data_IF_075561791390
#
_entry.id   IF_075561791390
#
_cell.length_a   1.000
_cell.length_b   1.000
_cell.length_c   1.000
_cell.angle_alpha   90.00
_cell.angle_beta   90.00
_cell.angle_gamma   90.00
#
_symmetry.space_group_name_H-M   'P 1'
#
loop_
_entity.id
_entity.type
_entity.pdbx_description
1 polymer ?
#
# COMPACT_ATOMS: atom_id res chain seq x y z
N UNK A 1 9.99 23.50 41.99
CA UNK A 1 9.61 22.28 42.30
C UNK A 1 8.15 21.72 41.55
N UNK A 2 7.06 22.35 41.76
CA UNK A 2 5.90 22.22 41.03
C UNK A 2 5.71 22.38 39.44
N UNK A 3 7.04 23.20 38.89
CA UNK A 3 7.26 23.47 37.52
C UNK A 3 7.90 22.44 36.89
N UNK A 4 8.53 21.41 37.54
CA UNK A 4 8.90 20.34 37.07
C UNK A 4 8.03 19.28 36.51
N UNK A 5 7.31 18.81 37.23
CA UNK A 5 6.24 18.11 36.40
C UNK A 5 5.53 18.35 35.33
N UNK A 6 5.14 19.79 35.59
CA UNK A 6 4.67 20.85 34.00
C UNK A 6 5.34 20.42 32.74
N UNK A 7 6.47 20.36 32.95
CA UNK A 7 7.57 20.57 31.91
C UNK A 7 7.43 18.93 31.53
N UNK A 8 7.78 17.74 31.99
CA UNK A 8 8.06 16.60 31.71
C UNK A 8 6.12 16.07 31.37
N UNK A 9 4.96 16.55 31.77
CA UNK A 9 3.80 16.32 31.10
C UNK A 9 3.72 17.33 29.74
N UNK A 10 4.06 18.58 29.05
CA UNK A 10 4.59 18.99 27.49
C UNK A 10 5.80 18.48 26.85
N UNK A 11 6.34 17.97 27.77
CA UNK A 11 7.36 16.27 26.77
C UNK A 11 6.90 15.77 26.24
N UNK A 12 5.70 14.52 27.03
CA UNK A 12 5.09 13.70 26.47
C UNK A 12 4.06 14.36 25.44
N UNK A 13 3.63 15.35 25.69
CA UNK A 13 2.48 15.64 24.75
C UNK A 13 3.43 16.02 23.16
N UNK A 14 3.76 16.28 23.33
CA UNK A 14 4.88 16.38 21.97
C UNK A 14 5.36 15.05 21.09
N UNK A 15 5.83 14.38 22.09
CA UNK A 15 5.90 12.67 21.54
C UNK A 15 4.40 12.64 20.52
N UNK A 16 3.72 12.48 21.80
CA UNK A 16 2.25 12.34 21.15
C UNK A 16 1.93 12.83 19.29
N UNK A 17 2.21 13.97 19.23
CA UNK A 17 1.83 14.92 18.10
C UNK A 17 2.54 14.33 17.19
N UNK A 18 4.03 13.74 17.15
CA UNK A 18 4.68 13.59 16.34
C UNK A 18 4.40 11.64 15.20
N UNK A 19 3.07 11.00 16.22
CA UNK A 19 2.91 10.39 15.51
C UNK A 19 1.26 10.18 14.99
N UNK A 20 0.88 11.06 14.55
CA UNK A 20 0.20 11.75 14.23
C UNK A 20 0.08 12.17 12.44
N UNK A 21 1.33 11.67 11.93
CA UNK A 21 1.58 12.43 10.89
C UNK A 21 1.56 11.26 9.55
N UNK A 22 0.59 9.85 10.35
CA UNK A 22 0.86 8.62 9.38
C UNK A 22 -0.42 8.86 8.36
N UNK A 23 -0.03 8.74 7.36
CA UNK A 23 -1.22 9.04 6.39
C UNK A 23 -2.32 7.71 6.56
N UNK A 24 -3.68 8.35 6.34
CA UNK A 24 -4.48 6.90 6.41
C UNK A 24 -4.83 6.03 5.10
N UNK A 25 -4.57 7.02 4.15
CA UNK A 25 -4.62 6.29 2.36
C UNK A 25 -3.74 6.77 1.67
N UNK A 26 -2.71 5.56 0.69
CA UNK A 26 -2.13 6.25 0.30
C UNK A 26 -2.36 5.62 -1.62
N UNK A 27 -1.79 6.39 -2.45
CA UNK A 27 -2.58 6.68 -3.82
C UNK A 27 -1.61 6.56 -4.78
N UNK A 28 -1.39 4.92 -5.38
CA UNK A 28 -0.18 4.77 -6.67
C UNK A 28 -0.76 4.87 -7.63
N UNK A 29 0.09 5.16 -8.43
CA UNK A 29 0.15 4.97 -9.81
C UNK A 29 1.27 3.95 -10.71
N UNK A 30 0.88 3.04 -10.73
CA UNK A 30 1.10 1.39 -11.43
C UNK A 30 1.50 1.56 -13.14
N UNK A 31 2.63 0.65 -13.07
CA UNK A 31 2.75 0.74 -14.55
C UNK A 31 3.26 -0.81 -14.76
N UNK A 32 2.65 -1.37 -15.74
CA UNK A 32 3.27 -3.15 -15.58
C UNK A 32 4.59 -3.19 -16.24
N UNK A 33 5.54 -4.04 -15.49
CA UNK A 33 7.11 -4.55 -16.10
C UNK A 33 7.03 -5.72 -16.35
N UNK A 34 6.79 -6.91 -15.98
CA UNK A 34 6.69 -7.97 -16.38
C UNK A 34 5.52 -8.55 -16.21
N UNK A 35 5.56 -10.17 -16.87
CA UNK A 35 3.91 -10.83 -17.06
C UNK A 35 4.70 -12.09 -17.21
N UNK A 36 4.32 -13.14 -16.89
CA UNK A 36 4.26 -14.10 -17.15
C UNK A 36 3.46 -15.05 -18.02
N UNK A 37 2.60 -14.26 -18.14
CA UNK A 37 1.44 -14.81 -19.57
C UNK A 37 2.15 -15.24 -20.16
N UNK A 38 1.44 -15.83 -21.63
CA UNK A 38 1.84 -16.46 -22.91
C UNK A 38 2.08 -15.39 -23.80
N UNK A 39 1.55 -14.50 -23.69
CA UNK A 39 2.30 -12.90 -24.65
C UNK A 39 2.71 -12.04 -23.90
N UNK A 40 3.19 -11.98 -22.83
CA UNK A 40 3.98 -11.37 -21.89
C UNK A 40 3.46 -9.87 -21.88
N UNK A 41 2.08 -9.82 -21.42
CA UNK A 41 1.24 -8.97 -21.67
C UNK A 41 0.38 -8.64 -19.86
N UNK A 42 0.63 -7.87 -19.52
CA UNK A 42 -0.08 -7.68 -17.88
C UNK A 42 -1.49 -7.50 -18.64
N UNK A 43 -2.43 -8.11 -17.17
CA UNK A 43 -4.21 -7.59 -17.50
C UNK A 43 -4.33 -6.37 -17.83
N UNK A 44 -3.56 -5.30 -17.54
CA UNK A 44 -3.94 -3.49 -17.33
C UNK A 44 -2.50 -3.04 -18.32
N UNK A 45 -2.15 -3.62 -19.55
CA UNK A 45 -1.47 -3.21 -20.07
C UNK A 45 -1.65 -1.83 -20.88
N UNK A 46 -3.27 -1.37 -21.36
CA UNK A 46 -3.19 -0.46 -21.65
C UNK A 46 -3.61 0.59 -21.05
N UNK A 47 -3.90 0.36 -19.56
CA UNK A 47 -4.00 1.48 -18.80
C UNK A 47 -2.95 1.00 -17.87
N UNK A 48 -2.81 2.67 -17.17
CA UNK A 48 -2.04 2.40 -15.57
C UNK A 48 -2.90 1.85 -14.54
N UNK A 49 -2.81 0.85 -13.95
CA UNK A 49 -3.37 0.45 -12.68
C UNK A 49 -3.39 2.00 -11.65
N UNK A 50 -4.79 2.04 -11.15
CA UNK A 50 -4.48 2.78 -9.34
C UNK A 50 -4.07 2.10 -8.33
N UNK A 51 -3.52 2.46 -7.36
CA UNK A 51 -3.86 1.19 -5.95
C UNK A 51 -3.54 2.37 -4.75
N UNK A 52 -4.85 2.16 -4.37
CA UNK A 52 -5.57 2.87 -3.31
C UNK A 52 -5.39 1.71 -1.81
N UNK A 53 -4.41 2.34 -1.00
CA UNK A 53 -4.17 1.75 0.24
C UNK A 53 -4.67 2.44 1.28
N UNK A 54 -6.02 1.87 1.61
CA UNK A 54 -6.97 2.53 2.50
C UNK A 54 -6.93 2.37 4.11
N UNK A 55 -6.06 2.52 4.88
CA UNK A 55 -5.72 1.97 6.35
C UNK A 55 -7.35 2.30 6.99
N UNK A 56 -8.01 3.31 7.01
CA UNK A 56 -8.75 3.44 7.68
C UNK A 56 -10.32 2.38 7.61
N UNK A 57 -10.21 1.90 6.52
CA UNK A 57 -11.05 1.33 5.57
C UNK A 57 -10.99 0.13 5.81
N UNK A 58 -9.20 -0.73 5.97
CA UNK A 58 -8.59 -1.57 5.64
C UNK A 58 -8.90 -2.38 4.42
N UNK A 59 -9.13 -1.38 3.45
CA UNK A 59 -8.57 -1.85 2.08
C UNK A 59 -7.69 -1.82 1.23
N UNK A 60 -7.62 -2.36 0.09
CA UNK A 60 -6.70 -1.96 -0.71
C UNK A 60 -7.66 -2.01 -1.95
N UNK A 61 -7.62 -1.06 -3.22
CA UNK A 61 -8.06 -1.45 -4.34
C UNK A 61 -7.32 -1.62 -5.41
N UNK A 62 -6.85 -2.38 -6.41
CA UNK A 62 -6.10 -2.41 -7.59
C UNK A 62 -6.92 -2.63 -8.88
N UNK A 63 -6.94 -1.45 -9.42
CA UNK A 63 -7.52 -1.35 -10.53
C UNK A 63 -9.06 -1.04 -10.49
N UNK A 64 -9.98 -1.86 -10.55
CA UNK A 64 -11.30 -1.42 -10.31
C UNK A 64 -11.69 -2.74 -9.34
N UNK A 65 -10.90 -3.84 -8.63
CA UNK A 65 -11.11 -4.31 -7.89
C UNK A 65 -10.70 -3.76 -6.61
N UNK A 66 -11.63 -4.26 -5.42
CA UNK A 66 -11.49 -3.98 -3.80
C UNK A 66 -11.10 -5.17 -3.18
N UNK A 67 -10.17 -5.18 -2.35
CA UNK A 67 -9.61 -6.17 -1.38
C UNK A 67 -9.72 -6.35 -0.04
N UNK A 68 -10.03 -6.76 0.83
CA UNK A 68 -10.84 -6.66 2.11
C UNK A 68 -9.03 -7.05 3.37
N UNK A 69 -9.28 -6.46 4.41
CA UNK A 69 -8.27 -7.07 5.10
C UNK A 69 -6.80 -7.30 4.87
N UNK A 70 -6.16 -6.03 4.88
CA UNK A 70 -4.86 -5.67 4.46
C UNK A 70 -3.97 -6.27 5.65
N UNK A 71 -2.63 -7.31 5.16
CA UNK A 71 -1.85 -8.14 5.85
C UNK A 71 -0.94 -7.02 5.95
N UNK A 72 -0.40 -6.80 6.85
CA UNK A 72 0.85 -5.34 6.97
C UNK A 72 2.09 -5.77 7.48
N UNK A 73 3.17 -5.97 7.01
CA UNK A 73 4.46 -6.28 7.46
C UNK A 73 5.48 -5.43 7.75
N UNK A 74 6.73 -5.13 7.87
CA UNK A 74 7.73 -4.20 7.65
C UNK A 74 8.02 -3.52 6.42
N UNK A 75 8.08 -4.91 5.56
CA UNK A 75 8.37 -4.60 4.15
C UNK A 75 7.52 -4.52 3.33
N UNK A 76 5.97 -4.58 3.50
CA UNK A 76 4.90 -5.06 2.17
C UNK A 76 3.68 -4.83 2.81
N UNK A 77 2.47 -4.62 2.27
CA UNK A 77 1.16 -4.66 2.31
C UNK A 77 0.57 -5.92 1.03
N UNK A 78 -0.16 -6.38 2.13
CA UNK A 78 -0.77 -7.91 0.95
C UNK A 78 -2.26 -8.07 1.50
N UNK A 79 -2.97 -8.38 0.11
CA UNK A 79 -4.37 -8.91 0.44
C UNK A 79 -4.61 -10.02 -0.28
N UNK A 80 -5.70 -10.96 -0.62
CA UNK A 80 -6.04 -12.12 -0.86
C UNK A 80 -7.53 -11.91 -1.06
N UNK A 81 -7.95 -12.86 -2.59
CA UNK A 81 -9.78 -13.00 -2.01
C UNK A 81 -9.31 -14.02 -3.48
N UNK A 82 -9.31 -15.17 -2.88
CA UNK A 82 -9.71 -16.12 -3.40
C UNK A 82 -8.42 -16.54 -4.47
N UNK A 83 -8.47 -16.95 -5.94
CA UNK A 83 -6.77 -16.65 -6.54
C UNK A 83 -6.19 -16.04 -6.47
N UNK A 84 -6.69 -14.81 -6.10
CA UNK A 84 -6.05 -13.40 -6.39
C UNK A 84 -4.81 -13.12 -5.11
N UNK A 85 -3.55 -12.67 -4.96
CA UNK A 85 -2.71 -12.32 -3.87
C UNK A 85 -1.89 -10.93 -4.80
N UNK A 86 -2.41 -10.34 -4.20
CA UNK A 86 -1.42 -8.66 -4.53
C UNK A 86 -0.74 -8.01 -3.01
N UNK A 87 0.72 -8.10 -3.56
CA UNK A 87 1.79 -7.69 -2.47
C UNK A 87 2.47 -6.39 -3.07
N UNK A 88 2.28 -5.59 -2.42
CA UNK A 88 2.87 -4.03 -2.48
C UNK A 88 4.06 -4.25 -1.79
N UNK A 89 5.37 -3.77 -2.35
CA UNK A 89 6.58 -3.71 -1.48
C UNK A 89 6.69 -2.42 -1.03
N UNK A 90 6.88 -2.20 -0.15
CA UNK A 90 6.92 -0.69 1.20
C UNK A 90 7.61 0.02 0.85
N UNK A 91 9.49 -0.78 0.36
CA UNK A 91 10.72 0.48 0.18
C UNK A 91 10.69 0.40 -1.03
N UNK A 92 10.46 -0.61 -2.40
CA UNK A 92 10.40 0.31 -3.60
C UNK A 92 9.34 0.21 -4.24
N UNK A 93 8.11 0.22 -3.87
CA UNK A 93 6.91 0.28 -4.25
C UNK A 93 6.60 -0.67 -5.25
N UNK A 94 7.01 -1.77 -5.22
CA UNK A 94 6.94 -2.90 -6.46
C UNK A 94 5.45 -3.53 -6.25
N UNK A 95 4.72 -4.28 -7.45
CA UNK A 95 3.67 -4.88 -6.67
C UNK A 95 3.78 -6.12 -7.69
N UNK A 96 3.64 -7.10 -7.03
CA UNK A 96 3.29 -8.44 -7.32
C UNK A 96 1.75 -8.73 -7.29
N UNK A 97 1.13 -9.15 -8.68
CA UNK A 97 -0.11 -9.76 -8.92
C UNK A 97 -0.04 -11.07 -9.12
N UNK A 98 -0.48 -11.72 -8.50
CA UNK A 98 -0.27 -13.52 -8.94
C UNK A 98 -2.22 -13.72 -9.11
N UNK A 99 -2.84 -14.11 -10.02
CA UNK A 99 -3.87 -14.50 -10.63
C UNK A 99 -4.03 -15.84 -11.46
N UNK A 100 -5.17 -16.64 -11.09
CA UNK A 100 -4.61 -17.95 -12.08
C UNK A 100 -3.57 -18.42 -12.57
N UNK A 101 -2.47 -18.28 -11.41
CA UNK A 101 -1.40 -19.47 -11.49
C UNK A 101 -0.45 -18.37 -12.61
N UNK A 102 -0.83 -17.20 -13.14
CA UNK A 102 -0.15 -16.18 -13.51
C UNK A 102 0.46 -14.91 -12.91
N UNK A 103 1.84 -14.49 -12.90
CA UNK A 103 2.41 -13.22 -11.98
C UNK A 103 2.07 -12.38 -12.91
N UNK A 104 2.55 -11.10 -12.22
CA UNK A 104 2.92 -10.28 -13.43
C UNK A 104 3.32 -8.80 -12.23
N UNK A 105 4.40 -8.35 -12.63
CA UNK A 105 4.97 -6.86 -12.01
C UNK A 105 4.85 -6.00 -12.58
N UNK A 106 4.49 -5.20 -11.49
CA UNK A 106 3.99 -3.52 -11.54
C UNK A 106 5.33 -2.72 -11.15
N UNK A 107 5.48 -1.51 -11.50
CA UNK A 107 6.19 -0.42 -11.10
C UNK A 107 5.48 0.45 -10.62
N UNK A 108 5.24 1.02 -9.24
CA UNK A 108 4.05 1.77 -8.59
C UNK A 108 4.86 3.28 -8.55
N UNK A 109 4.30 4.06 -8.50
CA UNK A 109 5.31 5.72 -7.82
C UNK A 109 3.69 6.27 -7.25
N UNK A 110 3.92 6.75 -5.92
CA UNK A 110 2.80 7.89 -5.36
C UNK A 110 2.66 8.80 -5.97
N UNK A 111 1.33 8.57 -5.79
CA UNK A 111 0.66 10.09 -6.81
C UNK A 111 0.12 10.88 -5.94
N UNK A 112 0.69 12.17 -6.18
CA UNK A 112 0.92 13.29 -5.45
C UNK A 112 -0.66 14.01 -5.74
N UNK A 113 -1.24 14.31 -4.93
CA UNK A 113 -2.70 15.06 -5.15
C UNK A 113 -2.65 16.48 -5.10
#
# INVERSE_FOLDING_TARGET
MKSFVIILLALLVTFSCSEASIPSKIILSCSCIESESSNNKCLYTDINPEVEVNFDANIMTFGKKIYKNIGTTPTSFSVRDNSDFVVLNRGNLKLTFDYQSTREIYQCYEKKT
#
